data_IF_289822273649
#
_entry.id   IF_289822273649
#
_cell.length_a   1.000
_cell.length_b   1.000
_cell.length_c   1.000
_cell.angle_alpha   90.00
_cell.angle_beta   90.00
_cell.angle_gamma   90.00
#
_symmetry.space_group_name_H-M   'P 1'
#
loop_
_entity.id
_entity.type
_entity.pdbx_description
1 polymer ?
#
# COMPACT_ATOMS: atom_id res chain seq x y z
N UNK A 1 -8.95 13.21 9.12
CA UNK A 1 -7.74 11.93 9.19
C UNK A 1 -7.75 11.15 7.69
N UNK A 2 -7.01 10.96 7.17
CA UNK A 2 -6.69 10.02 6.52
C UNK A 2 -6.92 8.47 6.50
N UNK A 3 -7.61 7.95 5.90
CA UNK A 3 -7.57 6.35 6.10
C UNK A 3 -6.35 6.02 5.66
N UNK A 4 -5.93 4.87 6.02
CA UNK A 4 -4.82 4.17 6.11
C UNK A 4 -4.72 4.03 4.90
N UNK A 5 -5.76 3.37 3.56
CA UNK A 5 -4.67 3.29 2.34
C UNK A 5 -5.25 4.65 1.43
N UNK A 6 -5.63 5.75 2.07
CA UNK A 6 -5.01 7.06 1.21
C UNK A 6 -3.79 7.12 1.65
N UNK A 7 -3.37 7.03 2.86
CA UNK A 7 -2.25 7.78 2.98
C UNK A 7 -0.77 6.83 2.89
N UNK A 8 -1.37 5.20 1.90
CA UNK A 8 -0.25 4.84 1.49
C UNK A 8 -0.01 5.02 0.27
N UNK A 9 -1.63 5.78 -0.32
CA UNK A 9 -1.57 5.50 -1.70
C UNK A 9 -0.51 7.15 -2.38
N UNK A 10 -0.65 7.90 -0.95
CA UNK A 10 0.26 9.59 -1.13
C UNK A 10 1.70 9.29 -0.74
N UNK A 11 1.91 8.12 0.48
CA UNK A 11 3.56 7.84 -0.07
C UNK A 11 4.01 7.62 -1.11
N UNK A 12 3.50 6.46 -1.53
CA UNK A 12 3.86 5.85 -3.07
C UNK A 12 3.94 6.93 -3.90
N UNK A 13 3.26 8.00 -4.11
CA UNK A 13 2.95 9.09 -5.04
C UNK A 13 4.19 9.87 -5.25
N UNK A 14 4.60 10.25 -3.53
CA UNK A 14 5.93 11.39 -3.51
C UNK A 14 7.20 10.48 -3.16
N UNK A 15 6.84 9.19 -3.79
CA UNK A 15 8.30 8.44 -3.65
C UNK A 15 8.78 8.08 -2.23
N UNK A 16 7.65 7.68 -1.37
CA UNK A 16 8.15 6.70 0.00
C UNK A 16 7.34 5.45 0.24
N UNK A 17 8.08 4.89 -1.14
CA UNK A 17 7.12 3.56 -1.14
C UNK A 17 7.61 2.64 -0.31
N UNK A 18 9.01 2.86 0.06
CA UNK A 18 9.68 2.50 0.66
C UNK A 18 8.83 1.38 1.95
N UNK A 19 8.50 2.95 2.96
CA UNK A 19 7.96 3.28 3.76
C UNK A 19 6.80 1.99 3.86
N UNK A 20 6.00 2.51 3.14
CA UNK A 20 4.61 1.54 2.52
C UNK A 20 4.65 0.06 2.88
N UNK A 21 6.21 -0.02 2.03
CA UNK A 21 6.21 -1.62 1.86
C UNK A 21 6.31 -2.36 2.91
N UNK A 22 7.51 -1.45 3.88
CA UNK A 22 7.86 -2.25 5.14
C UNK A 22 6.82 -1.98 6.42
N UNK A 23 5.74 -1.49 6.22
CA UNK A 23 4.30 -1.66 6.91
C UNK A 23 3.35 -2.47 6.40
N UNK A 24 3.09 -2.49 5.10
CA UNK A 24 1.63 -2.90 4.57
C UNK A 24 1.16 -3.90 5.48
N UNK A 25 2.51 -5.19 5.38
CA UNK A 25 1.97 -6.54 5.93
C UNK A 25 1.18 -6.09 7.24
N UNK A 26 1.95 -5.05 8.18
CA UNK A 26 1.19 -4.53 9.60
C UNK A 26 -0.21 -4.01 9.47
N UNK A 27 -0.63 -3.71 8.95
CA UNK A 27 -1.36 -2.48 8.42
C UNK A 27 -2.61 -3.30 8.17
N UNK A 28 -2.33 -4.38 7.12
CA UNK A 28 -3.78 -5.57 6.80
C UNK A 28 -3.78 -6.52 8.11
N UNK A 29 -2.86 -6.94 9.22
CA UNK A 29 -2.61 -7.34 10.58
C UNK A 29 -3.78 -6.49 11.30
N UNK A 30 -3.53 -5.49 10.93
CA UNK A 30 -4.28 -5.02 12.37
C UNK A 30 -5.64 -4.38 12.23
N UNK A 31 -6.46 -4.74 10.81
CA UNK A 31 -7.20 -4.38 10.05
C UNK A 31 -7.34 -2.80 9.79
N UNK A 32 -6.61 -2.43 9.03
CA UNK A 32 -6.29 -1.02 8.82
C UNK A 32 -6.79 -0.82 7.63
N UNK A 33 -6.29 -2.36 6.83
CA UNK A 33 -6.34 -2.21 5.58
C UNK A 33 -7.19 -3.57 4.89
N UNK A 34 -8.30 -3.29 4.43
CA UNK A 34 -9.08 -4.60 3.41
C UNK A 34 -7.67 -5.06 3.01
N UNK A 35 -7.89 -6.89 2.34
CA UNK A 35 -7.86 -7.45 1.52
C UNK A 35 -7.40 -7.13 -0.12
N UNK A 36 -8.59 -6.26 -0.35
CA UNK A 36 -8.56 -5.68 -1.57
C UNK A 36 -7.47 -4.14 -1.66
N UNK A 37 -8.04 -3.82 -0.73
CA UNK A 37 -6.52 -2.56 -0.74
C UNK A 37 -5.29 -2.73 -0.38
N UNK A 38 -5.16 -4.19 0.30
CA UNK A 38 -4.31 -4.39 -0.09
C UNK A 38 -3.31 -5.05 -1.03
N UNK A 39 -4.21 -5.46 -1.98
CA UNK A 39 -3.88 -5.78 -3.33
C UNK A 39 -3.60 -4.81 -4.41
N UNK A 40 -4.58 -3.49 -3.89
CA UNK A 40 -4.50 -2.78 -4.55
C UNK A 40 -2.69 -1.95 -4.37
N UNK A 41 -2.66 -1.75 -3.11
CA UNK A 41 -1.28 -1.39 -3.20
C UNK A 41 -0.12 -1.93 -3.19
N UNK A 42 0.13 -3.36 -3.16
CA UNK A 42 1.07 -4.24 -3.97
C UNK A 42 0.91 -3.80 -5.00
N UNK A 43 0.20 -3.91 -6.18
CA UNK A 43 0.11 -3.15 -7.35
C UNK A 43 0.64 -2.26 -7.82
N UNK A 44 0.55 -1.33 -6.88
CA UNK A 44 1.32 0.15 -7.00
C UNK A 44 2.79 0.19 -7.04
N UNK A 45 3.21 -0.77 -5.82
CA UNK A 45 4.83 -0.88 -4.93
C UNK A 45 5.31 -1.85 -5.92
N UNK A 46 4.81 -2.80 -6.39
CA UNK A 46 5.55 -3.55 -7.78
C UNK A 46 4.56 -3.53 -8.77
N UNK A 47 4.75 -2.65 -10.08
CA UNK A 47 4.01 -2.67 -11.25
C UNK A 47 4.66 -3.57 -12.16
N UNK A 48 5.85 -3.62 -12.14
CA UNK A 48 5.98 -4.26 -13.10
C UNK A 48 5.97 -5.98 -12.62
N UNK A 49 5.71 -6.32 -11.58
CA UNK A 49 5.34 -7.68 -11.26
C UNK A 49 3.29 -7.63 -12.45
N UNK A 50 3.04 -6.60 -11.94
CA UNK A 50 1.79 -6.88 -12.27
C UNK A 50 1.64 -6.42 -13.48
N UNK A 51 2.26 -6.01 -14.27
CA UNK A 51 1.89 -5.69 -16.05
C UNK A 51 1.93 -7.05 -16.63
N UNK A 52 2.22 -8.30 -16.14
CA UNK A 52 2.41 -9.37 -16.99
C UNK A 52 0.76 -9.32 -17.65
#
# INVERSE_FOLDING_TARGET
MLATFNLCKKLIEIGKADIVNANIDLYLANGRLTAEEYGELMGMLNPAENAE
#
